data_IF_033522503044
#
_entry.id   IF_033522503044
#
_cell.length_a   1.000
_cell.length_b   1.000
_cell.length_c   1.000
_cell.angle_alpha   90.00
_cell.angle_beta   90.00
_cell.angle_gamma   90.00
#
_symmetry.space_group_name_H-M   'P 1'
#
loop_
_entity.id
_entity.type
_entity.pdbx_description
1 polymer ?
#
# COMPACT_ATOMS: atom_id res chain seq x y z
N UNK A 1 21.69 -24.07 -11.86
CA UNK A 1 20.02 -23.14 -11.70
C UNK A 1 19.40 -23.47 -12.04
N UNK A 2 18.12 -24.24 -11.91
CA UNK A 2 17.74 -24.78 -12.01
C UNK A 2 16.13 -24.42 -12.90
N UNK A 3 15.22 -25.18 -13.15
CA UNK A 3 14.49 -24.68 -14.26
C UNK A 3 13.28 -24.00 -13.65
N UNK A 4 13.22 -23.34 -12.59
CA UNK A 4 11.87 -22.90 -12.27
C UNK A 4 11.22 -21.97 -13.20
N UNK A 5 9.72 -22.24 -13.09
CA UNK A 5 8.69 -21.77 -14.08
C UNK A 5 8.67 -20.47 -13.68
N UNK A 6 8.22 -19.81 -14.62
CA UNK A 6 7.86 -18.17 -14.58
C UNK A 6 7.19 -17.94 -13.81
N UNK A 7 6.86 -16.74 -13.00
CA UNK A 7 5.97 -16.50 -12.29
C UNK A 7 4.71 -15.97 -13.77
N UNK A 8 3.65 -16.41 -13.61
CA UNK A 8 2.26 -16.14 -14.16
C UNK A 8 2.22 -14.35 -13.36
N UNK A 9 2.36 -13.69 -14.26
CA UNK A 9 2.03 -11.97 -13.42
C UNK A 9 0.67 -11.93 -14.86
N UNK A 10 -0.28 -11.88 -14.26
CA UNK A 10 -1.50 -11.41 -15.07
C UNK A 10 -2.39 -10.57 -14.44
N UNK A 11 -2.94 -9.27 -14.77
CA UNK A 11 -3.80 -8.26 -13.85
C UNK A 11 -4.92 -8.88 -13.87
N UNK A 12 -5.78 -9.39 -15.23
CA UNK A 12 -7.12 -9.91 -15.51
C UNK A 12 -7.16 -11.14 -14.43
N UNK A 13 -6.30 -12.28 -13.99
CA UNK A 13 -6.09 -13.41 -12.94
C UNK A 13 -5.85 -12.36 -11.86
N UNK A 14 -5.22 -11.55 -11.31
CA UNK A 14 -5.16 -10.78 -10.02
C UNK A 14 -6.70 -10.35 -10.00
N UNK A 15 -7.61 -9.28 -10.81
CA UNK A 15 -8.51 -9.05 -10.42
C UNK A 15 -9.56 -9.86 -10.38
N UNK A 16 -9.86 -11.24 -10.83
CA UNK A 16 -10.54 -12.48 -10.29
C UNK A 16 -10.35 -12.71 -8.94
N UNK A 17 -9.01 -13.02 -8.55
CA UNK A 17 -8.57 -13.52 -7.21
C UNK A 17 -8.88 -12.80 -6.47
N UNK A 18 -9.41 -11.36 -6.41
CA UNK A 18 -9.00 -10.16 -4.98
C UNK A 18 -10.54 -10.23 -5.32
N UNK A 19 -11.58 -10.57 -6.76
CA UNK A 19 -13.25 -10.16 -6.20
C UNK A 19 -13.54 -11.50 -5.64
N UNK A 20 -13.06 -12.94 -5.51
CA UNK A 20 -13.71 -13.76 -4.67
C UNK A 20 -13.37 -13.18 -3.36
N UNK A 21 -14.78 -12.93 -2.94
CA UNK A 21 -15.16 -12.67 -1.17
C UNK A 21 -15.01 -14.37 -0.49
N UNK A 22 -15.33 -15.11 -1.23
CA UNK A 22 -15.16 -16.45 -0.34
C UNK A 22 -13.71 -16.80 -0.29
N UNK A 23 -12.49 -16.24 -0.84
CA UNK A 23 -11.50 -17.00 -0.87
C UNK A 23 -10.68 -16.51 0.39
N UNK A 24 -9.64 -16.50 1.25
CA UNK A 24 -9.17 -16.35 2.58
C UNK A 24 -7.72 -15.49 2.34
N UNK A 25 -8.02 -15.45 1.18
CA UNK A 25 -6.97 -14.44 0.73
C UNK A 25 -6.53 -13.49 1.72
N UNK A 26 -5.40 -13.36 2.94
CA UNK A 26 -5.19 -12.29 3.55
C UNK A 26 -4.46 -10.86 2.49
N UNK A 27 -4.38 -10.76 1.56
CA UNK A 27 -3.83 -9.68 0.18
C UNK A 27 -5.26 -9.24 0.53
N UNK A 28 -6.29 -9.87 -0.02
CA UNK A 28 -7.50 -8.54 -0.43
C UNK A 28 -8.10 -8.11 0.73
N UNK A 29 -7.27 -8.66 1.90
CA UNK A 29 -8.07 -8.33 3.04
C UNK A 29 -6.99 -6.64 3.68
N UNK A 30 -5.99 -6.82 3.36
CA UNK A 30 -4.80 -6.03 3.37
C UNK A 30 -4.94 -4.98 2.03
N UNK A 31 -5.35 -5.20 0.94
CA UNK A 31 -5.72 -4.34 -0.22
C UNK A 31 -7.62 -3.41 0.34
N UNK A 32 -7.82 -4.40 0.89
CA UNK A 32 -8.79 -3.72 1.07
C UNK A 32 -8.60 -2.26 2.30
N UNK A 33 -7.80 -2.95 3.49
CA UNK A 33 -7.37 -1.62 4.32
C UNK A 33 -6.30 -0.98 3.56
N UNK A 34 -5.77 -0.78 2.64
CA UNK A 34 -5.28 -0.08 2.32
C UNK A 34 -6.20 1.01 1.09
N UNK A 35 -7.45 0.65 0.72
CA UNK A 35 -8.19 1.31 0.02
C UNK A 35 -8.96 1.92 0.82
N UNK A 36 -9.38 1.54 2.25
CA UNK A 36 -10.12 2.71 2.90
C UNK A 36 -9.80 3.49 4.45
N UNK A 37 -8.20 2.94 4.06
CA UNK A 37 -7.42 3.36 5.39
C UNK A 37 -6.35 3.72 5.21
N UNK A 38 -5.71 2.86 4.27
CA UNK A 38 -4.14 2.92 4.56
C UNK A 38 -3.06 3.86 3.32
N UNK A 39 -3.98 3.61 2.26
CA UNK A 39 -3.13 4.01 1.27
C UNK A 39 -1.85 3.90 0.63
N UNK A 40 -1.31 2.71 0.93
CA UNK A 40 -0.33 2.01 0.72
C UNK A 40 0.06 1.41 -0.50
N UNK A 41 0.83 2.18 -1.50
CA UNK A 41 0.55 1.61 -3.06
C UNK A 41 2.21 1.53 -3.51
N UNK A 42 2.77 0.72 -4.09
CA UNK A 42 3.91 0.13 -4.52
C UNK A 42 3.86 1.09 -5.70
N UNK A 43 4.87 2.10 -6.39
CA UNK A 43 5.05 2.66 -7.22
C UNK A 43 6.67 3.03 -7.97
N UNK A 44 6.45 2.66 -8.96
CA UNK A 44 7.85 2.09 -10.02
C UNK A 44 8.16 3.41 -11.48
N UNK A 45 7.34 4.76 -10.97
CA UNK A 45 7.15 5.92 -12.44
C UNK A 45 8.81 6.07 -12.78
N UNK A 46 9.56 6.34 -11.61
CA UNK A 46 10.75 6.71 -12.10
C UNK A 46 11.93 6.41 -12.55
N UNK A 47 12.57 6.67 -13.81
CA UNK A 47 13.39 6.09 -14.88
C UNK A 47 14.25 5.54 -14.20
N UNK A 48 14.92 5.31 -12.71
CA UNK A 48 15.93 4.62 -11.98
C UNK A 48 15.62 3.50 -11.12
N UNK A 49 13.92 3.28 -11.31
CA UNK A 49 13.55 1.96 -11.02
C UNK A 49 14.01 0.94 -11.77
N UNK A 50 14.05 -0.26 -10.68
CA UNK A 50 14.58 -1.25 -11.77
C UNK A 50 13.79 -2.08 -12.13
N UNK A 51 12.24 -1.74 -11.93
CA UNK A 51 10.73 -2.43 -11.93
C UNK A 51 10.48 -1.79 -13.25
N UNK A 52 8.64 -2.62 -13.50
CA UNK A 52 7.89 -2.07 -14.55
C UNK A 52 7.31 -0.34 -13.87
N UNK A 53 7.68 0.28 -15.33
CA UNK A 53 7.18 2.01 -15.15
C UNK A 53 5.46 1.77 -15.23
N UNK A 54 5.17 0.23 -15.35
CA UNK A 54 3.72 0.70 -15.56
C UNK A 54 3.18 0.58 -13.83
N UNK A 55 3.92 -0.02 -13.11
CA UNK A 55 3.35 0.38 -11.54
C UNK A 55 3.04 1.63 -11.45
N UNK A 56 2.33 2.57 -11.65
CA UNK A 56 1.90 3.85 -11.05
C UNK A 56 0.60 3.89 -10.15
N UNK A 57 0.63 4.97 -9.65
CA UNK A 57 -0.60 4.74 -8.70
C UNK A 57 -2.07 5.06 -9.25
N UNK A 58 -2.22 5.26 -9.96
CA UNK A 58 -3.31 5.03 -11.13
C UNK A 58 -3.76 3.30 -10.91
N UNK A 59 -2.69 2.41 -11.52
CA UNK A 59 -2.87 1.22 -11.67
C UNK A 59 -3.62 1.02 -10.25
N UNK A 60 -2.73 0.86 -8.90
CA UNK A 60 -2.89 1.03 -8.32
C UNK A 60 -4.22 1.52 -7.64
N UNK A 61 -4.68 2.55 -7.21
CA UNK A 61 -5.96 2.59 -6.83
C UNK A 61 -7.22 2.32 -7.95
N UNK A 62 -6.87 2.31 -8.94
CA UNK A 62 -8.28 1.59 -10.18
C UNK A 62 -8.84 0.15 -9.44
N UNK A 63 -7.97 -0.52 -8.68
CA UNK A 63 -8.41 -1.91 -8.23
C UNK A 63 -9.35 -1.25 -7.20
N UNK A 64 -9.18 -0.08 -6.52
CA UNK A 64 -9.89 -0.24 -5.31
C UNK A 64 -11.51 -0.15 -5.68
N UNK A 65 -11.37 0.70 -6.98
CA UNK A 65 -13.01 1.00 -7.51
C UNK A 65 -13.52 -0.38 -8.14
N UNK A 66 -12.28 -1.12 -8.95
CA UNK A 66 -13.26 -2.69 -9.44
C UNK A 66 -13.43 -3.48 -8.47
N UNK A 67 -12.94 -3.90 -7.02
CA UNK A 67 -13.22 -4.96 -6.47
C UNK A 67 -13.79 -4.48 -4.97
N UNK A 68 -14.05 -2.96 -4.62
CA UNK A 68 -14.83 -2.92 -3.15
C UNK A 68 -15.59 -1.60 -3.62
N UNK A 69 -15.73 -1.38 -4.91
CA UNK A 69 -17.24 -0.12 -5.30
C UNK A 69 -16.37 1.34 -4.49
N UNK A 70 -15.26 1.43 -4.32
CA UNK A 70 -14.12 2.77 -3.33
C UNK A 70 -13.97 3.81 -4.68
N UNK A 71 -14.48 5.19 -5.11
CA UNK A 71 -14.07 5.69 -5.61
C UNK A 71 -12.60 6.44 -5.52
N UNK A 72 -11.77 6.60 -6.87
CA UNK A 72 -10.42 6.55 -6.35
C UNK A 72 -10.14 8.12 -5.38
N UNK A 73 -11.38 9.44 -5.75
CA UNK A 73 -11.38 10.48 -5.02
C UNK A 73 -11.44 10.69 -3.49
N UNK A 74 -11.61 9.16 -3.23
CA UNK A 74 -12.37 9.32 -2.02
C UNK A 74 -11.08 8.66 -1.02
N UNK A 75 -10.17 8.03 -1.50
CA UNK A 75 -9.07 8.01 -0.89
C UNK A 75 -7.95 8.78 -0.41
N UNK A 76 -8.00 10.33 -0.72
CA UNK A 76 -7.53 11.12 0.33
C UNK A 76 -7.66 11.08 1.25
N UNK A 77 -9.17 11.66 1.81
CA UNK A 77 -10.56 11.64 2.87
C UNK A 77 -10.15 10.38 3.72
N UNK A 78 -9.67 9.14 3.34
CA UNK A 78 -10.08 7.98 3.80
C UNK A 78 -8.54 8.25 4.54
N UNK A 79 -7.72 8.02 3.99
CA UNK A 79 -6.02 8.55 4.33
C UNK A 79 -6.14 9.46 4.90
N UNK A 80 -6.43 10.79 5.26
CA UNK A 80 -6.20 11.53 5.76
C UNK A 80 -6.96 11.46 7.44
N UNK A 81 -8.15 10.91 7.54
CA UNK A 81 -8.91 10.47 8.67
C UNK A 81 -8.21 9.58 9.45
N UNK A 82 -7.49 8.65 8.41
CA UNK A 82 -6.32 7.44 9.54
C UNK A 82 -5.41 8.01 10.24
N UNK A 83 -4.97 8.86 9.36
CA UNK A 83 -3.40 9.79 9.56
C UNK A 83 -3.68 10.77 11.24
N UNK A 84 -5.24 10.93 11.05
CA UNK A 84 -5.43 11.89 11.80
C UNK A 84 -5.53 11.58 13.40
N UNK A 85 -6.52 9.91 13.10
CA UNK A 85 -7.10 9.27 14.01
C UNK A 85 -5.81 9.04 14.96
N UNK A 86 -4.41 8.42 14.53
CA UNK A 86 -3.48 8.00 15.04
C UNK A 86 -2.29 8.86 15.09
N UNK A 87 -2.65 10.10 14.79
CA UNK A 87 -1.54 11.20 15.00
C UNK A 87 -0.50 11.32 14.10
N UNK A 88 -0.59 10.35 12.62
CA UNK A 88 0.32 10.92 11.78
C UNK A 88 2.04 10.47 11.85
N UNK A 89 2.71 11.30 11.79
CA UNK A 89 4.04 11.48 12.10
C UNK A 89 4.30 11.70 14.02
N UNK A 90 3.47 12.48 14.05
CA UNK A 90 3.35 12.78 15.89
C UNK A 90 2.43 12.30 16.92
N UNK A 91 2.52 10.80 17.25
CA UNK A 91 1.80 10.36 17.66
C UNK A 91 1.29 10.28 19.03
N UNK A 92 0.35 10.84 19.82
CA UNK A 92 0.48 10.92 21.15
C UNK A 92 0.12 10.12 21.67
N UNK A 93 1.41 8.95 21.87
CA UNK A 93 1.50 7.40 22.60
C UNK A 93 2.49 7.97 23.90
N UNK A 94 1.95 7.28 24.77
CA UNK A 94 2.98 7.19 25.95
C UNK A 94 3.44 5.40 26.28
N UNK A 95 5.12 5.94 26.44
CA UNK A 95 5.26 4.33 27.12
C UNK A 95 5.79 3.64 25.86
N UNK A 96 5.83 3.74 24.24
CA UNK A 96 5.95 3.29 23.13
C UNK A 96 7.82 3.60 22.91
N UNK A 97 8.32 2.32 22.44
CA UNK A 97 9.42 2.44 21.78
C UNK A 97 9.57 2.09 20.49
N UNK A 98 9.46 2.85 19.20
CA UNK A 98 9.67 2.47 18.26
C UNK A 98 11.14 1.95 17.25
N UNK A 99 11.04 0.86 17.20
CA UNK A 99 12.48 0.14 16.88
C UNK A 99 12.55 -0.05 15.08
N UNK A 100 13.39 0.55 14.29
CA UNK A 100 13.86 0.41 13.16
C UNK A 100 15.09 0.53 12.94
N UNK A 101 15.08 -0.38 11.58
CA UNK A 101 16.65 -1.25 11.02
C UNK A 101 16.88 -0.37 9.51
N UNK A 102 18.38 -0.17 9.88
CA UNK A 102 18.95 0.85 8.69
C UNK A 102 18.98 -0.08 7.55
N UNK A 103 18.83 -1.15 7.48
CA UNK A 103 18.81 -2.02 5.92
C UNK A 103 17.60 -2.57 5.57
N UNK A 104 16.36 -1.62 6.40
CA UNK A 104 14.70 -2.05 6.10
C UNK A 104 14.23 -1.04 5.47
N UNK A 105 13.69 -1.50 4.03
CA UNK A 105 13.01 -0.90 3.21
C UNK A 105 11.71 0.13 3.34
N UNK A 106 10.98 -0.34 4.74
CA UNK A 106 10.15 0.39 5.70
C UNK A 106 10.73 1.00 7.11
N UNK A 107 11.98 1.06 7.05
CA UNK A 107 12.15 2.34 7.70
C UNK A 107 11.33 3.96 7.85
N UNK A 108 11.11 4.22 5.95
CA UNK A 108 10.42 5.49 5.82
C UNK A 108 9.22 5.82 6.12
N UNK A 109 8.91 4.29 6.42
CA UNK A 109 6.47 4.11 7.46
C UNK A 109 6.83 4.40 8.22
N UNK A 110 8.17 4.23 9.05
CA UNK A 110 8.16 4.23 10.65
C UNK A 110 8.41 5.90 11.13
N UNK A 111 8.38 5.72 12.68
CA UNK A 111 9.31 7.47 13.13
C UNK A 111 9.89 7.10 13.66
N UNK A 112 11.28 7.93 12.60
CA UNK A 112 12.35 7.71 12.52
C UNK A 112 12.78 9.57 12.28
N UNK A 113 13.51 10.16 12.94
CA UNK A 113 14.16 11.88 13.14
C UNK A 113 13.61 12.71 11.63
N UNK A 114 12.15 12.80 12.14
CA UNK A 114 11.39 13.85 11.69
C UNK A 114 10.93 13.22 10.02
N UNK A 115 11.10 11.77 10.06
CA UNK A 115 10.24 11.48 8.99
C UNK A 115 8.82 10.73 9.67
N UNK A 116 7.86 10.82 8.72
CA UNK A 116 6.32 10.91 9.25
C UNK A 116 5.90 8.86 8.74
N UNK A 117 4.93 8.42 9.42
CA UNK A 117 4.13 7.74 9.02
C UNK A 117 3.16 8.15 8.13
N UNK A 118 3.34 8.92 6.99
CA UNK A 118 3.06 9.51 5.62
C UNK A 118 2.75 8.37 5.06
N UNK A 119 1.51 7.95 4.25
CA UNK A 119 0.67 7.38 3.92
C UNK A 119 0.42 8.79 2.56
N UNK A 120 2.09 8.82 1.99
CA UNK A 120 2.11 9.79 1.38
C UNK A 120 1.26 9.89 -0.11
N UNK A 121 0.04 10.35 -0.37
CA UNK A 121 -0.11 10.76 -1.59
C UNK A 121 0.73 11.77 -2.16
N UNK A 122 1.83 10.94 -3.34
CA UNK A 122 2.50 12.35 -4.24
C UNK A 122 1.32 12.57 -5.63
#
# INVERSE_FOLDING_TARGET
>A
LGNVPCLDASHEKLVLELSNTTATSSYRLWFYQTCTEFGFYQTCEDTSCPFSRMLTIQSQTELCSRLFDIPQDRLPVHIDFTNQYYGGNQPQTQRVLYVNGNKSRWILLSLYQGTVMVIRWN
#
